data_IF_018426091938
#
_entry.id   IF_018426091938
#
_cell.length_a   1.000
_cell.length_b   1.000
_cell.length_c   1.000
_cell.angle_alpha   90.00
_cell.angle_beta   90.00
_cell.angle_gamma   90.00
#
_symmetry.space_group_name_H-M   'P 1'
#
loop_
_entity.id
_entity.type
_entity.pdbx_description
1 polymer ?
#
# COMPACT_ATOMS: atom_id res chain seq x y z
N UNK A 1 -10.33 9.71 -14.23
CA UNK A 1 -9.03 10.05 -13.53
C UNK A 1 -8.20 8.82 -13.84
N UNK A 2 -7.24 8.44 -14.97
CA UNK A 2 -5.99 7.61 -14.63
C UNK A 2 -4.81 7.74 -13.50
N UNK A 3 -4.86 7.07 -12.57
CA UNK A 3 -3.60 7.24 -11.52
C UNK A 3 -2.65 6.00 -12.12
N UNK A 4 -0.83 6.01 -12.32
CA UNK A 4 -0.29 5.12 -12.51
C UNK A 4 0.81 5.60 -11.90
N UNK A 5 1.63 4.93 -10.77
CA UNK A 5 2.64 5.10 -10.30
C UNK A 5 3.99 4.14 -10.79
N UNK A 6 4.46 4.33 -12.02
CA UNK A 6 5.48 3.51 -12.51
C UNK A 6 6.34 3.27 -11.69
N UNK A 7 7.43 2.14 -12.10
CA UNK A 7 8.55 1.64 -11.54
C UNK A 7 9.76 2.37 -11.34
N UNK A 8 9.96 3.33 -12.43
CA UNK A 8 10.67 4.50 -12.33
C UNK A 8 10.44 5.43 -10.59
N UNK A 9 8.95 5.79 -10.87
CA UNK A 9 8.51 6.58 -9.39
C UNK A 9 7.89 5.33 -8.47
N UNK A 10 8.41 4.17 -7.83
CA UNK A 10 8.01 3.21 -7.13
C UNK A 10 7.19 4.13 -5.89
N UNK A 11 6.40 3.14 -5.24
CA UNK A 11 6.25 3.46 -3.45
C UNK A 11 7.20 3.28 -2.92
N UNK A 12 8.02 4.08 -2.24
CA UNK A 12 8.58 3.26 -0.94
C UNK A 12 7.74 3.80 0.09
N UNK A 13 8.50 2.57 1.49
CA UNK A 13 7.60 2.51 2.65
C UNK A 13 9.39 1.62 3.67
N UNK A 14 8.56 1.97 4.76
CA UNK A 14 8.89 1.07 5.81
C UNK A 14 7.77 -0.12 6.06
N UNK A 15 8.17 -1.37 6.26
CA UNK A 15 7.65 -2.53 6.52
C UNK A 15 7.82 -2.85 7.88
N UNK A 16 6.78 -3.26 8.39
CA UNK A 16 6.14 -3.96 9.32
C UNK A 16 5.92 -5.60 9.63
N UNK A 17 6.96 -6.51 9.37
CA UNK A 17 6.25 -8.05 9.01
C UNK A 17 6.34 -8.34 10.05
N UNK A 18 5.27 -9.52 9.61
CA UNK A 18 5.02 -10.49 10.77
C UNK A 18 4.51 -9.67 12.81
N UNK A 19 3.58 -8.49 12.12
CA UNK A 19 2.55 -8.23 13.24
C UNK A 19 2.23 -9.61 13.48
N UNK A 20 2.60 -9.25 15.26
CA UNK A 20 2.16 -10.29 16.45
C UNK A 20 1.26 -9.85 16.81
N UNK A 21 -0.32 -9.86 17.00
CA UNK A 21 -1.27 -9.59 17.39
C UNK A 21 -1.76 -9.92 19.07
N UNK A 22 -0.88 -9.23 20.13
CA UNK A 22 -1.32 -8.97 21.35
C UNK A 22 -0.21 -7.59 21.97
N UNK A 23 -0.73 -6.65 23.38
CA UNK A 23 -0.14 -5.83 23.61
C UNK A 23 1.42 -5.70 23.48
N UNK A 24 1.95 -4.58 23.04
CA UNK A 24 4.10 -4.26 23.34
C UNK A 24 4.59 -5.23 24.41
N UNK A 25 3.15 -4.74 25.06
CA UNK A 25 4.33 -6.13 26.84
C UNK A 25 4.08 -7.53 27.14
N UNK A 26 3.27 -8.40 26.12
CA UNK A 26 3.17 -10.02 26.24
C UNK A 26 2.46 -10.65 24.82
N UNK A 27 3.48 -10.57 23.65
CA UNK A 27 3.27 -11.68 22.88
C UNK A 27 3.44 -13.27 23.11
N UNK A 28 1.95 -14.00 22.57
CA UNK A 28 1.81 -15.08 22.79
C UNK A 28 1.66 -16.13 21.57
N UNK A 29 2.41 -15.31 20.26
CA UNK A 29 2.21 -15.98 18.96
C UNK A 29 1.96 -15.32 17.64
N UNK A 30 2.15 -15.45 16.40
CA UNK A 30 1.65 -15.53 15.01
C UNK A 30 2.06 -15.86 14.06
N UNK A 31 1.72 -17.09 13.63
CA UNK A 31 1.99 -17.73 12.00
C UNK A 31 0.83 -18.24 11.70
N UNK A 32 0.93 -18.64 10.36
CA UNK A 32 1.08 -19.95 9.65
C UNK A 32 0.77 -19.39 8.09
N UNK A 33 2.41 -19.63 8.23
CA UNK A 33 2.69 -20.16 6.19
C UNK A 33 2.37 -21.34 6.76
N UNK A 34 1.07 -21.50 5.79
CA UNK A 34 0.41 -23.55 5.48
C UNK A 34 1.97 -23.93 5.24
N UNK A 35 2.90 -25.11 6.37
CA UNK A 35 3.90 -25.78 5.44
C UNK A 35 2.89 -27.09 5.91
N UNK A 36 4.23 -27.98 5.12
CA UNK A 36 3.72 -29.64 5.39
C UNK A 36 3.85 -30.31 6.71
N UNK A 37 4.21 -29.31 7.65
CA UNK A 37 4.16 -29.66 9.54
C UNK A 37 3.57 -28.69 10.21
N UNK A 38 2.75 -27.68 9.60
CA UNK A 38 2.05 -26.93 10.25
C UNK A 38 -0.10 -26.96 10.08
N UNK A 39 -0.18 -27.40 10.79
CA UNK A 39 -1.82 -27.87 11.04
C UNK A 39 -2.61 -26.35 11.34
N UNK A 40 -2.21 -25.67 10.81
CA UNK A 40 -2.85 -24.24 11.33
C UNK A 40 -3.39 -23.54 9.23
N UNK A 41 -3.63 -24.72 8.58
CA UNK A 41 -3.95 -23.79 7.56
C UNK A 41 -5.59 -23.64 7.43
N UNK A 42 -5.23 -22.67 6.19
CA UNK A 42 -6.70 -22.06 6.23
C UNK A 42 -7.73 -22.23 4.61
N UNK A 43 -8.68 -22.20 4.82
CA UNK A 43 -9.59 -22.19 3.44
C UNK A 43 -9.06 -21.19 2.63
N UNK A 44 -8.97 -21.74 1.27
CA UNK A 44 -8.71 -20.10 0.37
C UNK A 44 -9.75 -19.62 0.10
N UNK A 45 -10.04 -18.20 0.47
CA UNK A 45 -10.81 -17.45 0.34
C UNK A 45 -11.14 -16.60 -0.78
N UNK A 46 -10.15 -16.95 -1.95
CA UNK A 46 -10.45 -16.22 -2.74
C UNK A 46 -11.06 -17.26 -4.39
N UNK A 47 -10.22 -18.15 -3.96
CA UNK A 47 -10.90 -19.54 -4.79
C UNK A 47 -10.75 -20.83 -4.55
N UNK A 48 -12.34 -21.85 -5.00
CA UNK A 48 -11.88 -22.86 -4.64
C UNK A 48 -12.41 -23.84 -5.65
N UNK A 49 -12.03 -24.91 -6.39
CA UNK A 49 -11.56 -25.42 -7.42
C UNK A 49 -13.51 -25.89 -7.11
N UNK A 50 -14.52 -26.44 -8.58
CA UNK A 50 -15.30 -27.00 -8.98
C UNK A 50 -15.68 -28.13 -7.96
N UNK A 51 -14.90 -29.24 -8.07
CA UNK A 51 -15.01 -30.29 -7.42
C UNK A 51 -14.87 -30.00 -5.82
N UNK A 52 -14.38 -29.28 -5.00
CA UNK A 52 -14.40 -28.43 -3.69
C UNK A 52 -15.91 -28.98 -3.01
N UNK A 53 -15.67 -29.79 -1.83
CA UNK A 53 -16.70 -30.57 -1.12
C UNK A 53 -16.99 -29.63 0.26
N UNK A 54 -17.49 -30.25 1.51
CA UNK A 54 -17.10 -29.59 2.74
C UNK A 54 -15.83 -30.42 3.13
N UNK A 55 -15.54 -31.18 2.64
CA UNK A 55 -14.21 -31.81 2.96
C UNK A 55 -13.11 -30.86 2.73
N UNK A 56 -12.36 -30.47 3.88
CA UNK A 56 -10.90 -29.62 3.59
C UNK A 56 -10.11 -30.16 2.77
N UNK A 57 -9.97 -31.55 2.59
CA UNK A 57 -9.17 -32.49 1.82
C UNK A 57 -9.41 -31.85 0.42
N UNK A 58 -10.64 -31.71 -0.49
CA UNK A 58 -11.13 -31.22 -1.42
C UNK A 58 -10.89 -29.66 -1.28
N UNK A 59 -10.43 -29.02 -0.13
CA UNK A 59 -10.48 -27.41 -0.95
C UNK A 59 -9.10 -27.13 -0.49
N UNK A 60 -8.90 -25.85 -1.57
CA UNK A 60 -7.11 -25.21 -1.59
C UNK A 60 -7.06 -24.62 0.29
N UNK A 61 -6.14 -24.74 0.07
CA UNK A 61 -5.47 -24.23 2.11
C UNK A 61 -4.74 -23.48 1.87
N UNK A 62 -4.21 -22.44 2.32
CA UNK A 62 -3.78 -21.38 2.58
C UNK A 62 -3.04 -20.60 4.21
N UNK A 63 -1.73 -20.24 3.88
CA UNK A 63 -1.53 -19.39 5.12
C UNK A 63 -1.78 -17.72 5.25
N UNK A 64 -2.13 -17.00 6.22
CA UNK A 64 -2.22 -15.92 6.05
C UNK A 64 -1.85 -15.08 6.94
N UNK A 65 -0.78 -13.57 6.38
CA UNK A 65 -0.64 -13.10 7.25
C UNK A 65 -0.47 -11.66 6.81
N UNK A 66 -0.39 -10.77 8.01
CA UNK A 66 -0.73 -9.23 8.41
C UNK A 66 0.75 -8.65 8.31
N UNK A 67 0.83 -7.23 7.54
CA UNK A 67 2.16 -6.27 7.30
C UNK A 67 1.35 -4.80 7.96
N UNK A 68 2.21 -4.32 8.16
CA UNK A 68 1.92 -3.05 8.42
C UNK A 68 2.72 -1.83 7.20
N UNK A 69 2.85 -1.50 6.42
CA UNK A 69 3.22 -0.66 5.32
C UNK A 69 3.46 0.61 5.70
N UNK A 70 4.20 1.70 6.30
CA UNK A 70 4.07 2.84 6.44
C UNK A 70 4.83 3.66 5.03
N UNK A 71 4.01 4.35 3.91
CA UNK A 71 4.48 4.83 2.59
C UNK A 71 5.41 5.81 3.04
N UNK A 72 6.55 5.80 2.13
CA UNK A 72 7.64 6.95 2.70
C UNK A 72 8.03 7.79 1.02
N UNK A 73 8.25 8.52 0.94
CA UNK A 73 8.94 9.76 0.12
C UNK A 73 10.59 10.39 0.53
N UNK A 74 11.03 9.62 -0.23
CA UNK A 74 12.64 9.88 -0.32
C UNK A 74 12.98 11.22 -0.63
N UNK A 75 13.73 12.17 0.19
CA UNK A 75 14.42 13.48 -0.31
C UNK A 75 15.31 13.51 -0.45
N UNK A 76 15.74 15.09 -1.44
CA UNK A 76 17.01 14.58 -2.16
C UNK A 76 18.01 15.09 -1.22
N UNK A 77 17.83 16.13 -0.20
CA UNK A 77 18.76 16.16 0.85
C UNK A 77 19.02 15.01 2.23
N UNK A 78 18.84 13.57 1.26
CA UNK A 78 18.61 12.53 2.26
C UNK A 78 17.60 12.66 3.12
N UNK A 79 17.04 11.24 3.95
CA UNK A 79 16.08 11.05 5.07
C UNK A 79 14.64 10.87 3.89
N UNK A 80 13.52 10.39 4.97
CA UNK A 80 12.37 10.70 4.16
C UNK A 80 11.17 10.98 4.76
N UNK A 81 10.31 11.61 3.97
CA UNK A 81 9.02 11.82 4.70
C UNK A 81 8.01 10.79 4.97
N UNK A 82 8.04 10.47 5.75
CA UNK A 82 6.75 9.46 6.08
C UNK A 82 5.30 10.00 6.42
N UNK A 83 4.84 8.73 5.37
CA UNK A 83 3.18 9.25 5.07
C UNK A 83 2.78 9.76 3.78
N UNK A 84 3.66 10.07 2.77
CA UNK A 84 3.68 10.24 1.68
C UNK A 84 4.26 9.05 0.83
N UNK A 85 2.62 8.82 0.04
CA UNK A 85 2.54 7.57 -0.70
C UNK A 85 3.24 7.86 -2.03
N UNK A 86 3.16 8.96 -2.68
CA UNK A 86 3.12 9.90 -3.80
C UNK A 86 3.16 11.07 -3.95
N UNK A 87 3.90 11.30 -5.01
CA UNK A 87 3.45 12.97 -5.69
C UNK A 87 4.44 12.50 -6.94
N UNK A 88 2.56 13.16 -8.02
CA UNK A 88 2.86 12.64 -9.62
C UNK A 88 2.01 14.04 -10.31
N UNK A 89 2.42 13.81 -11.22
CA UNK A 89 2.07 14.79 -12.35
C UNK A 89 0.82 13.47 -13.09
N UNK A 90 -0.23 14.83 -12.86
CA UNK A 90 -1.44 14.16 -14.01
C UNK A 90 -2.02 14.50 -14.90
N UNK A 91 -2.37 14.39 -16.31
CA UNK A 91 -3.27 14.64 -17.23
C UNK A 91 -5.00 14.15 -16.48
N UNK A 92 -5.57 15.52 -16.78
CA UNK A 92 -6.97 15.67 -16.56
C UNK A 92 -8.01 16.25 -17.68
N UNK A 93 -9.24 16.18 -18.08
CA UNK A 93 -10.36 17.08 -19.03
C UNK A 93 -10.40 18.10 -18.12
N UNK A 94 -10.43 19.29 -18.38
CA UNK A 94 -11.27 20.10 -17.88
C UNK A 94 -12.21 20.56 -18.49
N UNK A 95 -12.95 20.41 -17.99
CA UNK A 95 -15.13 21.07 -18.71
C UNK A 95 -14.90 19.90 -19.94
N UNK A 96 -14.32 18.29 -19.29
CA UNK A 96 -14.80 16.83 -20.57
C UNK A 96 -14.04 17.16 -21.75
N UNK A 97 -13.30 18.52 -22.09
CA UNK A 97 -12.42 18.26 -23.32
C UNK A 97 -10.81 19.40 -23.27
N UNK A 98 -11.00 20.05 -22.72
CA UNK A 98 -10.00 20.69 -22.45
C UNK A 98 -8.79 20.22 -21.70
N UNK A 99 -7.42 20.06 -22.51
CA UNK A 99 -6.41 19.72 -21.58
C UNK A 99 -5.68 20.10 -20.22
N UNK A 100 -5.97 19.44 -19.34
CA UNK A 100 -5.37 20.07 -17.91
C UNK A 100 -4.77 19.29 -17.40
N UNK A 101 -3.86 19.68 -16.58
CA UNK A 101 -2.50 19.13 -16.11
C UNK A 101 -2.24 19.50 -14.67
N UNK A 102 -2.02 18.84 -13.26
CA UNK A 102 -1.79 19.19 -12.28
C UNK A 102 -0.85 17.82 -11.45
N UNK A 103 -0.26 18.49 -10.40
CA UNK A 103 0.18 17.68 -9.16
C UNK A 103 -0.77 17.16 -8.66
N UNK A 104 -0.64 16.07 -7.95
CA UNK A 104 -1.57 14.89 -7.17
C UNK A 104 -0.56 14.80 -6.37
N UNK A 105 -0.69 14.63 -4.84
CA UNK A 105 0.18 14.53 -3.70
C UNK A 105 -0.91 12.90 -2.91
N UNK A 106 -0.18 12.17 -2.37
CA UNK A 106 -1.34 10.99 -1.93
C UNK A 106 -0.21 10.87 -0.78
N UNK A 107 -0.92 10.76 0.39
CA UNK A 107 -0.93 11.18 1.66
C UNK A 107 -1.71 9.86 2.30
N UNK A 108 -1.20 8.62 2.97
CA UNK A 108 -1.72 8.37 4.47
C UNK A 108 -2.29 9.44 5.51
N UNK A 109 -3.67 9.60 5.76
CA UNK A 109 -4.17 10.23 7.24
C UNK A 109 -3.05 10.12 8.15
N UNK A 110 -3.03 11.36 9.25
CA UNK A 110 -2.59 11.47 10.41
C UNK A 110 -3.96 11.34 11.50
N UNK A 111 -3.74 10.35 12.68
CA UNK A 111 -4.18 10.54 13.40
C UNK A 111 -4.18 10.83 14.83
N UNK A 112 -3.94 11.84 15.39
CA UNK A 112 -2.91 12.03 16.64
C UNK A 112 -1.70 12.46 16.41
N UNK A 113 -1.20 13.16 15.28
CA UNK A 113 -0.12 13.69 14.98
C UNK A 113 0.89 12.20 14.53
N UNK A 114 0.13 10.88 14.49
CA UNK A 114 0.73 9.46 14.30
C UNK A 114 -0.12 9.48 12.44
N UNK A 115 1.52 8.68 12.20
CA UNK A 115 0.79 8.12 10.36
C UNK A 115 -0.09 7.03 10.80
N UNK A 116 -1.25 6.90 10.17
CA UNK A 116 -2.29 5.49 9.76
C UNK A 116 -1.56 4.73 8.70
N UNK A 117 -0.75 3.41 8.73
CA UNK A 117 -0.40 2.97 7.90
C UNK A 117 -0.97 2.34 6.80
N UNK A 118 -1.06 2.19 5.98
CA UNK A 118 -1.73 1.14 5.16
C UNK A 118 -1.28 -0.86 5.52
N UNK A 119 -2.67 -1.31 5.64
CA UNK A 119 -2.32 -3.03 6.16
C UNK A 119 -2.09 -3.47 4.55
N UNK A 120 -1.07 -4.86 4.97
CA UNK A 120 -1.14 -5.30 3.81
C UNK A 120 -1.18 -6.72 4.37
N UNK A 121 -2.49 -7.25 3.47
CA UNK A 121 -2.85 -8.88 3.72
C UNK A 121 -2.40 -9.61 2.63
N UNK A 122 -1.90 -10.75 3.04
CA UNK A 122 -0.80 -11.74 2.03
C UNK A 122 -1.96 -13.20 2.32
N UNK A 123 -2.60 -14.09 1.28
CA UNK A 123 -2.77 -15.04 1.39
C UNK A 123 -1.66 -15.93 0.26
N UNK A 124 -0.86 -17.14 1.15
CA UNK A 124 -0.65 -17.99 0.16
C UNK A 124 -0.88 -19.03 0.52
N UNK A 125 -1.78 -19.14 -1.21
CA UNK A 125 -2.41 -20.77 -1.15
C UNK A 125 -1.47 -21.72 -1.79
N UNK A 126 -1.72 -22.63 -0.95
CA UNK A 126 -0.43 -24.19 -1.38
C UNK A 126 -1.39 -25.27 -1.67
N UNK A 127 -1.48 -26.20 -2.22
CA UNK A 127 -1.89 -27.34 -3.26
C UNK A 127 -2.01 -28.56 -1.85
N UNK A 128 -3.65 -28.31 -1.77
CA UNK A 128 -4.05 -29.31 -0.97
C UNK A 128 -5.66 -29.38 -1.53
N UNK A 129 -6.06 -28.79 -2.60
CA UNK A 129 -7.29 -28.77 -3.29
C UNK A 129 -7.26 -30.11 -4.41
N UNK A 130 -8.30 -30.63 -5.03
CA UNK A 130 -8.79 -31.80 -6.20
C UNK A 130 -8.29 -31.41 -7.41
N UNK A 131 -7.57 -30.02 -7.96
CA UNK A 131 -7.15 -29.66 -8.78
C UNK A 131 -5.40 -30.18 -9.08
N UNK A 132 -5.20 -31.06 -10.07
CA UNK A 132 -4.37 -31.53 -10.39
C UNK A 132 -3.42 -30.37 -11.02
N UNK A 133 -3.58 -29.22 -12.26
CA UNK A 133 -3.57 -28.36 -12.42
C UNK A 133 -2.84 -26.97 -11.42
N UNK A 134 -3.42 -27.16 -10.29
CA UNK A 134 -3.28 -26.01 -9.26
C UNK A 134 -1.22 -25.94 -9.38
N UNK A 135 -1.24 -24.09 -9.75
CA UNK A 135 -0.04 -23.52 -9.29
C UNK A 135 -0.25 -22.64 -8.09
N UNK A 136 0.87 -22.71 -7.06
CA UNK A 136 0.55 -21.89 -5.92
C UNK A 136 0.40 -20.60 -6.07
N UNK A 137 -0.18 -19.76 -5.32
CA UNK A 137 -0.40 -18.38 -5.76
C UNK A 137 -0.21 -17.96 -4.51
N UNK A 138 0.21 -16.42 -4.61
CA UNK A 138 -0.20 -15.44 -3.09
C UNK A 138 -1.01 -14.04 -3.86
N UNK A 139 -2.24 -14.15 -2.50
CA UNK A 139 -3.11 -13.02 -3.05
C UNK A 139 -2.71 -11.89 -2.29
N UNK A 140 -2.37 -10.94 -2.75
CA UNK A 140 -2.55 -9.57 -1.64
C UNK A 140 -2.79 -8.69 -2.01
N UNK A 141 -3.81 -7.44 -0.88
CA UNK A 141 -4.53 -6.70 -0.54
C UNK A 141 -3.84 -5.97 0.06
N UNK A 142 -3.30 -4.76 -0.11
CA UNK A 142 -3.28 -3.35 0.29
C UNK A 142 -4.48 -2.77 0.52
N UNK A 143 -4.74 -2.59 1.80
CA UNK A 143 -5.89 -1.52 2.22
C UNK A 143 -5.50 -0.79 3.31
N UNK A 144 -6.13 0.71 2.84
CA UNK A 144 -5.88 1.68 3.98
C UNK A 144 -6.79 3.04 3.30
N UNK A 145 -6.46 4.08 3.73
CA UNK A 145 -6.80 5.33 3.69
C UNK A 145 -6.16 6.22 3.12
N UNK A 146 -6.30 7.50 1.90
CA UNK A 146 -5.43 8.33 1.18
C UNK A 146 -6.18 9.40 1.31
N UNK A 147 -5.59 10.80 2.13
CA UNK A 147 -5.99 12.03 1.84
C UNK A 147 -5.30 12.41 0.35
N UNK A 148 -6.01 12.84 -0.57
CA UNK A 148 -5.65 13.90 -2.01
C UNK A 148 -5.63 15.11 -1.66
N UNK A 149 -4.37 15.66 -2.24
CA UNK A 149 -4.63 17.04 -2.45
C UNK A 149 -3.84 17.63 -4.07
N UNK A 150 -4.57 18.85 -4.55
CA UNK A 150 -4.12 18.94 -5.86
C UNK A 150 -3.55 19.67 -5.52
N UNK A 151 -2.19 20.59 -6.42
CA UNK A 151 -1.57 21.40 -6.71
C UNK A 151 -1.26 21.95 -8.02
N UNK A 152 -0.46 22.72 -8.73
CA UNK A 152 0.02 22.96 -9.86
C UNK A 152 -0.87 23.04 -10.98
N UNK A 153 -1.90 22.96 -11.07
CA UNK A 153 -2.94 23.09 -12.25
C UNK A 153 -3.04 23.83 -13.43
N UNK A 154 -2.89 23.50 -14.36
CA UNK A 154 -2.82 24.74 -15.40
C UNK A 154 -3.55 23.94 -16.25
N UNK A 155 -4.58 24.49 -17.09
CA UNK A 155 -6.04 24.48 -17.66
C UNK A 155 -5.54 25.36 -18.85
N UNK A 156 -5.14 24.23 -20.56
CA UNK A 156 -4.76 24.93 -21.53
C UNK A 156 -3.17 25.34 -21.62
N UNK A 157 -2.40 25.27 -20.50
CA UNK A 157 -1.11 25.71 -20.40
C UNK A 157 -1.50 26.86 -19.09
N UNK A 158 -2.29 27.67 -19.05
CA UNK A 158 -2.24 28.80 -18.03
C UNK A 158 -2.61 27.77 -16.39
N UNK A 159 -1.62 28.80 -15.51
CA UNK A 159 -1.77 28.79 -14.23
C UNK A 159 -3.05 28.80 -13.51
N UNK A 160 -3.52 28.01 -12.90
CA UNK A 160 -4.98 28.03 -11.79
C UNK A 160 -4.67 28.23 -10.61
N UNK A 161 -4.45 29.37 -9.74
CA UNK A 161 -4.50 29.34 -8.32
C UNK A 161 -5.46 28.67 -7.51
N UNK A 162 -4.69 27.17 -7.40
CA UNK A 162 -5.69 26.37 -6.05
C UNK A 162 -5.17 26.97 -5.11
N UNK A 163 -4.57 27.60 -4.25
CA UNK A 163 -3.83 27.95 -2.89
C UNK A 163 -3.42 26.52 -2.53
N UNK A 164 -3.07 26.39 -1.00
CA UNK A 164 -2.53 25.42 -0.23
C UNK A 164 -3.21 24.82 0.32
N UNK A 165 -4.57 24.81 0.40
CA UNK A 165 -5.50 23.98 1.17
C UNK A 165 -6.24 23.17 0.12
N UNK A 166 -6.27 23.07 -1.38
CA UNK A 166 -6.85 21.71 -1.91
C UNK A 166 -6.81 20.46 -2.10
N UNK A 167 -7.60 20.02 -1.34
CA UNK A 167 -7.86 18.56 -0.75
C UNK A 167 -9.42 17.86 -0.71
N UNK A 168 -8.85 16.61 -1.47
CA UNK A 168 -10.48 15.94 -0.72
C UNK A 168 -11.21 16.20 0.76
N UNK A 169 -12.58 16.30 0.52
CA UNK A 169 -13.24 16.38 2.04
C UNK A 169 -13.33 15.94 3.06
N UNK A 170 -12.68 14.40 2.61
CA UNK A 170 -12.21 13.34 3.69
C UNK A 170 -11.09 12.68 2.73
N UNK A 171 -10.62 11.53 3.72
CA UNK A 171 -9.27 10.49 2.86
C UNK A 171 -10.60 9.51 2.23
N UNK A 172 -9.73 9.29 1.30
CA UNK A 172 -10.35 8.30 -0.06
C UNK A 172 -9.79 6.57 0.66
N UNK A 173 -10.78 5.59 0.50
CA UNK A 173 -10.30 4.31 0.77
C UNK A 173 -10.08 3.52 -0.18
N UNK A 174 -8.98 2.64 0.40
CA UNK A 174 -7.84 2.17 -0.99
C UNK A 174 -7.98 0.58 -1.08
N UNK A 175 -8.16 0.60 -1.91
CA UNK A 175 -7.63 -0.98 -2.30
C UNK A 175 -6.99 -1.38 -3.32
N UNK A 176 -5.98 -1.94 -2.76
CA UNK A 176 -4.60 -2.20 -4.04
C UNK A 176 -4.42 -3.86 -4.37
N UNK A 177 -4.60 -4.50 -5.21
CA UNK A 177 -4.77 -6.00 -5.51
C UNK A 177 -3.42 -6.57 -5.62
N UNK A 178 -2.78 -7.08 -5.87
CA UNK A 178 -1.54 -7.88 -6.80
C UNK A 178 -1.66 -7.90 -8.27
N UNK A 179 -1.26 -7.79 -8.83
CA UNK A 179 -2.14 -8.10 -10.26
C UNK A 179 -1.45 -9.10 -10.73
N UNK A 180 -2.46 -9.50 -12.18
CA UNK A 180 -2.61 -11.37 -12.54
C UNK A 180 -0.63 -11.38 -13.15
N UNK A 181 -0.34 -12.42 -12.57
CA UNK A 181 1.14 -12.46 -13.03
C UNK A 181 1.98 -11.77 -12.74
N UNK A 182 1.79 -10.99 -11.65
CA UNK A 182 2.73 -10.04 -10.96
C UNK A 182 2.97 -10.47 -9.78
N UNK A 183 4.50 -10.81 -9.30
CA UNK A 183 4.78 -11.09 -8.09
C UNK A 183 4.34 -10.69 -6.80
N UNK A 184 4.25 -9.76 -6.23
CA UNK A 184 4.12 -8.87 -4.99
C UNK A 184 4.13 -10.15 -4.10
N UNK A 185 5.27 -9.41 -3.39
CA UNK A 185 6.09 -9.62 -1.99
C UNK A 185 5.69 -8.52 -1.48
N UNK A 186 5.45 -8.10 0.20
CA UNK A 186 5.84 -7.08 1.21
C UNK A 186 6.88 -6.52 1.32
N UNK A 187 8.16 -7.65 1.31
CA UNK A 187 9.30 -7.22 1.54
C UNK A 187 10.23 -6.75 0.09
N UNK A 188 9.38 -7.88 -0.51
CA UNK A 188 10.43 -7.40 -2.18
C UNK A 188 9.61 -6.20 -3.28
N UNK A 189 8.50 -6.08 -2.64
CA UNK A 189 7.63 -5.51 -3.61
C UNK A 189 6.51 -5.84 -4.47
N UNK A 190 6.19 -5.25 -5.82
CA UNK A 190 5.63 -5.47 -6.89
C UNK A 190 4.52 -4.60 -7.46
N UNK A 191 3.66 -5.02 -8.29
CA UNK A 191 2.91 -4.54 -8.99
C UNK A 191 1.53 -4.94 -7.66
N UNK A 192 0.67 -3.42 -7.70
CA UNK A 192 -0.51 -3.46 -7.10
C UNK A 192 -1.34 -2.48 -8.06
N UNK A 193 -2.27 -2.94 -7.79
CA UNK A 193 -3.92 -2.69 -8.27
C UNK A 193 -5.38 -2.49 -8.41
N UNK A 194 -6.33 -1.16 -8.32
CA UNK A 194 -7.65 -1.02 -8.38
C UNK A 194 -8.42 -1.62 -9.17
N UNK A 195 -8.10 -1.66 -10.37
CA UNK A 195 -9.02 -1.30 -11.62
C UNK A 195 -7.99 -2.60 -12.90
N UNK A 196 -8.10 -3.80 -12.13
CA UNK A 196 -8.21 -5.02 -13.33
C UNK A 196 -9.53 -5.12 -13.37
N UNK A 197 -10.62 -5.82 -12.48
CA UNK A 197 -11.40 -6.42 -12.56
C UNK A 197 -11.02 -7.82 -12.41
N UNK A 198 -9.76 -7.91 -12.85
CA UNK A 198 -9.19 -9.78 -12.75
C UNK A 198 -8.86 -10.45 -11.48
N UNK A 199 -9.07 -9.43 -10.01
CA UNK A 199 -8.84 -10.23 -8.61
C UNK A 199 -10.16 -9.88 -8.30
N UNK A 200 -10.68 -10.82 -8.45
CA UNK A 200 -11.81 -10.74 -7.50
C UNK A 200 -11.86 -10.93 -5.97
N UNK A 201 -13.18 -10.84 -5.06
CA UNK A 201 -12.96 -10.81 -4.13
C UNK A 201 -13.37 -11.82 -3.66
N UNK A 202 -13.33 -11.74 -1.74
CA UNK A 202 -13.59 -12.96 -1.13
C UNK A 202 -15.23 -14.01 -2.05
N UNK A 203 -14.65 -15.02 -2.45
CA UNK A 203 -16.45 -15.73 -2.51
C UNK A 203 -17.34 -16.54 -1.53
N UNK A 204 -16.66 -16.22 -0.46
CA UNK A 204 -17.05 -16.13 0.97
C UNK A 204 -16.48 -15.33 1.56
N UNK A 205 -17.61 -14.97 3.04
CA UNK A 205 -16.67 -14.28 4.39
C UNK A 205 -15.73 -15.51 4.54
N UNK A 206 -14.78 -14.41 5.19
CA UNK A 206 -13.53 -14.99 5.95
C UNK A 206 -13.85 -15.42 7.10
N UNK A 207 -14.05 -17.20 7.03
CA UNK A 207 -14.51 -18.42 8.26
C UNK A 207 -13.82 -18.91 9.04
N UNK A 208 -12.79 -17.94 9.50
CA UNK A 208 -11.75 -18.88 10.74
C UNK A 208 -11.20 -17.59 11.33
N UNK A 209 -11.54 -18.56 12.83
CA UNK A 209 -10.91 -17.15 13.86
C UNK A 209 -8.94 -16.99 13.66
N UNK A 210 -8.15 -17.41 12.54
CA UNK A 210 -7.52 -16.72 12.57
C UNK A 210 -7.08 -15.69 11.39
N UNK A 211 -8.56 -15.36 10.93
CA UNK A 211 -8.67 -14.09 9.76
C UNK A 211 -8.57 -12.83 11.23
N UNK A 212 -9.09 -12.96 12.54
CA UNK A 212 -8.79 -11.93 13.34
C UNK A 212 -10.16 -10.53 13.32
N UNK A 213 -9.64 -9.34 13.22
CA UNK A 213 -10.76 -8.66 12.59
C UNK A 213 -11.56 -8.85 11.75
N UNK A 214 -10.95 -9.50 10.45
CA UNK A 214 -11.67 -9.70 9.16
C UNK A 214 -12.55 -11.01 9.31
N UNK A 215 -12.44 -11.97 10.09
CA UNK A 215 -13.72 -12.67 10.47
C UNK A 215 -14.75 -12.83 10.18
N UNK A 216 -15.60 -13.85 9.56
CA UNK A 216 -16.92 -13.04 9.14
C UNK A 216 -17.43 -11.79 7.93
N UNK A 217 -15.97 -11.44 7.27
CA UNK A 217 -15.79 -10.39 6.12
C UNK A 217 -15.51 -10.79 5.16
N UNK A 218 -15.93 -10.31 3.98
CA UNK A 218 -16.08 -10.58 2.88
C UNK A 218 -14.68 -9.63 2.04
N UNK A 219 -13.98 -10.08 1.94
CA UNK A 219 -12.70 -9.14 0.69
C UNK A 219 -13.14 -8.92 -0.11
N UNK A 220 -13.44 -6.82 -1.05
CA UNK A 220 -14.35 -6.68 -1.89
C UNK A 220 -13.28 -7.07 -2.99
N UNK A 221 -14.08 -6.79 -4.08
CA UNK A 221 -13.51 -7.03 -5.45
C UNK A 221 -12.65 -5.81 -5.72
N UNK A 222 -11.71 -6.01 -6.94
CA UNK A 222 -10.77 -4.82 -7.22
C UNK A 222 -11.68 -4.03 -7.45
N UNK A 223 -11.83 -2.84 -6.74
CA UNK A 223 -12.60 -1.52 -7.85
C UNK A 223 -11.75 -0.61 -8.03
N UNK A 224 -11.92 0.52 -8.65
CA UNK A 224 -10.88 1.38 -8.94
C UNK A 224 -11.53 2.68 -7.26
N UNK A 225 -10.46 3.31 -7.26
CA UNK A 225 -10.19 4.43 -6.34
C UNK A 225 -11.35 5.69 -6.45
N UNK A 226 -12.68 5.52 -5.37
CA UNK A 226 -13.59 6.49 -5.44
C UNK A 226 -13.15 7.75 -5.02
N UNK A 227 -12.71 8.91 -5.58
CA UNK A 227 -11.91 10.39 -5.32
C UNK A 227 -13.62 10.96 -4.50
N UNK A 228 -13.55 11.56 -3.27
CA UNK A 228 -14.21 12.67 -3.31
C UNK A 228 -14.46 13.83 -3.62
N UNK A 229 -15.18 14.89 -3.34
CA UNK A 229 -15.48 15.70 -3.76
C UNK A 229 -13.85 16.65 -3.11
N UNK A 230 -13.65 17.90 -3.88
CA UNK A 230 -12.32 18.52 -3.35
C UNK A 230 -13.15 19.78 -2.45
N UNK A 231 -12.25 20.23 -1.87
CA UNK A 231 -12.66 21.51 -1.03
C UNK A 231 -11.37 22.35 -0.90
N UNK A 232 -11.40 23.71 -0.25
CA UNK A 232 -10.62 24.68 -0.21
C UNK A 232 -9.46 24.88 -1.07
N UNK A 233 -9.77 24.65 -2.18
CA UNK A 233 -9.41 25.13 -3.80
C UNK A 233 -9.71 26.42 -4.50
N UNK A 234 -8.52 27.25 -4.74
CA UNK A 234 -8.87 28.63 -5.18
C UNK A 234 -8.13 29.53 -3.97
N UNK A 235 -7.82 30.91 -4.18
CA UNK A 235 -7.27 31.63 -3.55
C UNK A 235 -8.48 33.24 -3.44
N UNK A 236 -8.97 33.51 -4.79
CA UNK A 236 -9.29 34.86 -4.79
C UNK A 236 -11.26 34.43 -5.22
N UNK A 237 -11.50 33.14 -5.46
CA UNK A 237 -12.92 32.41 -5.76
C UNK A 237 -12.49 31.28 -5.21
N UNK A 238 -13.74 30.07 -5.30
CA UNK A 238 -13.64 28.99 -4.65
C UNK A 238 -13.92 28.26 -6.15
N UNK A 239 -12.73 27.28 -6.18
CA UNK A 239 -12.27 26.76 -7.38
C UNK A 239 -12.44 25.18 -7.08
N UNK A 240 -13.71 24.61 -5.81
CA UNK A 240 -13.69 23.64 -5.19
C UNK A 240 -14.73 22.65 -6.31
N UNK A 241 -15.95 23.26 -6.95
CA UNK A 241 -16.33 22.72 -7.52
C UNK A 241 -16.10 22.26 -9.17
N UNK A 242 -15.08 23.26 -9.86
CA UNK A 242 -14.39 22.89 -10.32
C UNK A 242 -13.53 21.86 -10.84
N UNK A 243 -12.53 21.95 -9.54
CA UNK A 243 -11.74 20.81 -9.32
C UNK A 243 -12.47 19.70 -9.23
N UNK A 244 -13.24 19.37 -8.48
CA UNK A 244 -14.40 18.08 -8.34
C UNK A 244 -14.64 17.52 -9.25
N UNK A 245 -15.16 18.29 -10.41
CA UNK A 245 -15.97 17.97 -11.42
C UNK A 245 -14.69 17.04 -12.57
N UNK A 246 -13.79 17.52 -12.70
CA UNK A 246 -12.21 17.37 -13.06
C UNK A 246 -11.78 16.03 -12.46
N UNK A 247 -11.70 15.72 -11.00
CA UNK A 247 -11.02 14.85 -10.57
C UNK A 247 -12.05 13.64 -10.01
N UNK A 248 -13.00 14.17 -9.58
CA UNK A 248 -13.78 13.03 -8.36
C UNK A 248 -14.41 12.32 -9.29
N UNK A 249 -14.99 11.12 -8.90
CA UNK A 249 -15.29 10.37 -8.73
C UNK A 249 -15.37 8.68 -8.77
N UNK A 250 -16.54 7.60 -8.51
CA UNK A 250 -16.03 6.58 -8.63
C UNK A 250 -15.19 5.97 -9.47
N UNK A 251 -14.87 4.94 -9.14
CA UNK A 251 -13.81 4.11 -10.24
C UNK A 251 -12.45 4.41 -10.79
N UNK A 252 -11.39 5.47 -9.96
CA UNK A 252 -10.67 5.60 -10.40
C UNK A 252 -9.69 4.96 -10.52
N UNK A 253 -9.23 4.48 -11.78
CA UNK A 253 -7.93 3.30 -11.99
C UNK A 253 -6.76 4.22 -11.23
N UNK A 254 -6.66 2.99 -10.20
CA UNK A 254 -5.10 3.19 -9.79
C UNK A 254 -4.18 1.55 -9.60
N UNK A 255 -2.90 2.41 -10.39
CA UNK A 255 -2.05 1.00 -10.35
C UNK A 255 -0.81 1.84 -9.99
N UNK A 256 -0.14 1.22 -8.95
CA UNK A 256 0.70 1.33 -8.40
C UNK A 256 1.93 0.23 -8.58
N UNK A 257 3.78 0.53 -8.62
CA UNK A 257 4.24 -0.17 -7.93
C UNK A 257 5.46 -0.27 -6.75
N UNK A 258 5.50 -0.67 -5.54
CA UNK A 258 5.94 -1.00 -4.35
C UNK A 258 7.57 -0.90 -4.74
N UNK A 259 8.40 -0.75 -4.41
CA UNK A 259 9.75 -0.92 -4.18
C UNK A 259 10.01 -2.06 -3.27
N UNK A 260 11.17 -3.17 -3.82
CA UNK A 260 11.77 -3.65 -2.59
C UNK A 260 11.99 -2.49 -1.05
N UNK A 261 11.14 -3.50 0.14
CA UNK A 261 11.40 -2.54 1.14
C UNK A 261 12.85 -2.79 2.22
N UNK A 262 13.38 -1.84 3.15
CA UNK A 262 13.95 -2.02 4.42
C UNK A 262 13.10 -2.92 5.42
N UNK A 263 13.10 -3.78 5.22
CA UNK A 263 12.01 -4.75 6.76
C UNK A 263 12.78 -4.14 8.03
N UNK A 264 11.99 -3.46 8.65
CA UNK A 264 12.14 -3.36 10.11
C UNK A 264 12.25 -4.42 11.23
N UNK A 265 13.04 -4.79 12.07
CA UNK A 265 13.24 -5.93 12.58
C UNK A 265 12.03 -5.70 14.11
N UNK A 266 11.50 -6.70 14.57
CA UNK A 266 10.73 -6.81 15.22
C UNK A 266 11.05 -6.28 16.70
N UNK A 267 11.88 -5.79 16.68
CA UNK A 267 12.15 -4.79 18.18
C UNK A 267 12.22 -3.60 17.90
N UNK A 268 12.20 -2.51 17.18
CA UNK A 268 11.92 -1.37 16.53
C UNK A 268 10.34 -1.15 17.14
N UNK A 269 10.28 -0.23 17.99
CA UNK A 269 8.40 0.97 18.09
C UNK A 269 8.22 0.88 16.76
N UNK A 270 6.89 0.41 16.51
CA UNK A 270 5.73 0.70 16.04
C UNK A 270 5.27 2.18 15.26
N UNK A 271 5.88 2.90 16.39
CA UNK A 271 5.58 4.58 16.85
C UNK A 271 6.85 5.39 16.01
N UNK A 272 7.86 4.60 15.94
CA UNK A 272 8.86 5.15 15.73
C UNK A 272 9.63 4.47 14.54
N UNK A 273 9.33 4.74 13.20
CA UNK A 273 10.28 3.93 11.83
C UNK A 273 11.38 4.50 11.95
N UNK A 274 12.25 5.85 12.64
CA UNK A 274 13.67 5.84 12.22
C UNK A 274 14.23 5.33 13.43
N UNK A 275 13.60 4.67 14.83
CA UNK A 275 14.39 3.62 15.48
C UNK A 275 15.23 2.66 14.72
N UNK A 276 16.41 2.19 14.17
CA UNK A 276 17.02 1.35 13.53
C UNK A 276 17.13 1.24 14.58
N UNK A 277 17.23 -0.90 14.74
CA UNK A 277 18.15 -1.48 15.72
C UNK A 277 18.96 -1.80 14.86
N UNK A 278 20.32 -1.18 15.59
CA UNK A 278 22.01 -1.71 14.34
C UNK A 278 22.62 -3.10 14.69
N UNK A 279 21.89 -3.71 15.99
CA UNK A 279 22.01 -5.06 16.36
C UNK A 279 21.58 -6.07 15.37
N UNK A 280 21.14 -6.51 14.51
CA UNK A 280 20.76 -7.16 13.36
C UNK A 280 20.72 -6.50 12.00
N UNK A 281 21.52 -7.45 11.07
CA UNK A 281 21.95 -6.49 10.22
C UNK A 281 21.79 -6.93 8.94
N UNK A 282 20.63 -6.13 9.04
CA UNK A 282 19.66 -6.41 7.56
C UNK A 282 18.81 -5.25 7.08
N UNK A 283 17.91 -4.40 8.28
CA UNK A 283 17.32 -3.28 7.53
C UNK A 283 17.10 -2.18 8.24
N UNK A 284 18.21 -1.22 7.87
CA UNK A 284 18.00 0.29 8.31
C UNK A 284 18.95 1.06 7.12
N UNK A 285 18.92 1.34 6.25
CA UNK A 285 19.46 2.42 5.77
C UNK A 285 18.78 3.10 4.50
N UNK A 286 18.10 4.24 4.81
CA UNK A 286 18.13 5.23 3.35
C UNK A 286 18.10 6.48 3.89
N UNK A 287 18.82 7.41 3.29
CA UNK A 287 20.11 7.42 2.73
C UNK A 287 21.00 7.30 4.07
N UNK A 288 22.23 6.96 3.90
CA UNK A 288 23.24 7.07 5.35
C UNK A 288 23.95 9.28 5.79
N UNK A 289 24.43 9.22 6.61
CA UNK A 289 24.78 10.90 6.68
C UNK A 289 25.69 10.53 5.61
N UNK A 290 26.02 11.76 5.11
CA UNK A 290 27.55 11.78 4.13
C UNK A 290 28.37 11.22 5.64
N UNK A 291 29.89 10.33 5.25
CA UNK A 291 30.62 10.11 6.15
C UNK A 291 31.54 11.13 6.41
N UNK A 292 31.62 11.48 7.40
CA UNK A 292 32.30 12.47 8.10
C UNK A 292 33.41 12.86 7.13
N UNK A 293 33.97 13.86 6.92
CA UNK A 293 35.00 13.70 5.99
C UNK A 293 35.88 13.24 6.67
N UNK A 294 37.28 12.32 6.42
CA UNK A 294 38.24 11.69 6.75
C UNK A 294 39.28 12.62 7.71
N UNK A 295 39.21 12.71 8.92
CA UNK A 295 40.37 13.47 9.06
C UNK A 295 41.91 13.41 8.10
N UNK A 296 43.04 14.41 7.96
CA UNK A 296 44.02 14.53 7.04
C UNK A 296 44.67 13.35 8.00
N UNK A 297 45.28 12.44 7.69
CA UNK A 297 46.06 11.52 7.65
C UNK A 297 47.20 12.52 8.38
N UNK A 298 48.00 11.47 9.81
CA UNK A 298 48.69 12.36 10.14
C UNK A 298 50.07 12.79 9.24
N UNK A 299 51.20 13.80 9.21
CA UNK A 299 51.85 13.59 7.86
C UNK A 299 52.92 12.85 8.19
N UNK A 300 52.75 11.71 7.50
CA UNK A 300 54.15 10.69 7.52
C UNK A 300 53.64 9.42 6.87
N UNK A 301 52.54 8.97 6.90
CA UNK A 301 51.98 7.65 6.26
C UNK A 301 51.16 7.95 4.80
N UNK A 302 51.69 8.24 3.93
CA UNK A 302 51.63 7.70 2.53
C UNK A 302 51.62 6.28 2.22
#
# INVERSE_FOLDING_TARGET
MYLTLPEKTPIWGVLYTFLFDTPVENPVSYKPMCNSRNPFCLPDPFYQPACATADLSTQRRGGYFRSLLYPAKLLESGGAEIGTMAVMKVNLPAFGAIPATATITLRVPRVNGKVRPLTIHVWDVRQGGCDPDFVDMSYTVAEGQVEISISDLRVDGVPVKLGASCRTVRPADLWLYSEKGGRYYPGSGGPLGSYEGLSGGSLKPLDSPYYFKLNGQSIPPSKGLTIPPFTGCGVDEDLSPLVTAMASGPDNPLRVVQSPLATHGLHSPLEDPYSCDHTTPTNCVWPPPNPPARPPLPAGDE
#
